data_IF_739973716827
#
_entry.id   IF_739973716827
#
_cell.length_a   1.000
_cell.length_b   1.000
_cell.length_c   1.000
_cell.angle_alpha   90.00
_cell.angle_beta   90.00
_cell.angle_gamma   90.00
#
_symmetry.space_group_name_H-M   'P 1'
#
loop_
_entity.id
_entity.type
_entity.pdbx_description
1 polymer ?
#
# COMPACT_ATOMS: atom_id res chain seq x y z
N UNK A 1 3.66 -2.13 -5.37
CA UNK A 1 2.04 -1.98 -4.58
C UNK A 1 1.61 -0.36 -5.47
N UNK A 2 1.92 0.43 -5.35
CA UNK A 2 2.33 1.64 -6.28
C UNK A 2 1.68 1.24 -7.62
N UNK A 3 2.46 0.73 -8.20
CA UNK A 3 1.73 0.51 -9.85
C UNK A 3 0.18 -0.15 -9.78
N UNK A 4 0.13 -1.21 -9.16
CA UNK A 4 -1.02 -1.72 -9.03
C UNK A 4 -2.15 -0.81 -8.62
N UNK A 5 -1.82 -0.08 -7.38
CA UNK A 5 -2.77 0.42 -6.55
C UNK A 5 -3.85 1.93 -7.74
N UNK A 6 -2.52 1.97 -8.91
CA UNK A 6 -2.97 2.67 -9.95
C UNK A 6 -4.37 1.77 -10.71
N UNK A 7 -3.28 0.66 -11.18
CA UNK A 7 -3.94 -0.32 -12.06
C UNK A 7 -5.74 -0.74 -11.45
N UNK A 8 -5.60 -0.32 -10.37
CA UNK A 8 -6.47 -1.29 -9.46
C UNK A 8 -7.77 -0.32 -9.48
N UNK A 9 -7.22 1.21 -9.24
CA UNK A 9 -8.34 2.29 -9.39
C UNK A 9 -8.65 2.43 -10.81
N UNK A 10 -7.77 2.07 -11.84
CA UNK A 10 -8.51 2.79 -13.11
C UNK A 10 -9.87 1.10 -13.57
N UNK A 11 -9.33 0.19 -13.16
CA UNK A 11 -10.13 -1.14 -13.63
C UNK A 11 -11.08 -0.77 -12.70
N UNK A 12 -11.54 -0.11 -11.29
CA UNK A 12 -12.64 0.38 -10.33
C UNK A 12 -13.32 1.42 -11.65
N UNK A 13 -12.43 2.15 -11.82
CA UNK A 13 -13.73 3.60 -12.13
C UNK A 13 -14.17 2.91 -13.89
N UNK A 14 -13.54 2.16 -14.63
CA UNK A 14 -14.35 1.58 -16.05
C UNK A 14 -15.35 0.96 -15.54
N UNK A 15 -15.36 0.16 -14.75
CA UNK A 15 -16.26 -1.21 -14.16
C UNK A 15 -17.40 -0.57 -13.46
N UNK A 16 -17.10 0.51 -12.58
CA UNK A 16 -18.55 1.24 -11.69
C UNK A 16 -18.79 2.78 -12.45
N UNK A 17 -17.91 2.89 -13.66
CA UNK A 17 -18.17 4.41 -14.35
C UNK A 17 -18.12 5.50 -13.52
N UNK A 18 -17.46 5.78 -12.34
CA UNK A 18 -16.74 6.54 -11.55
C UNK A 18 -15.94 7.31 -12.26
N UNK A 19 -15.64 9.05 -11.70
CA UNK A 19 -14.29 9.26 -11.93
C UNK A 19 -13.26 9.06 -10.86
N UNK A 20 -13.27 8.11 -9.96
CA UNK A 20 -12.14 7.65 -8.84
C UNK A 20 -11.04 8.65 -8.85
N UNK A 21 -10.32 7.91 -10.08
CA UNK A 21 -9.17 8.92 -9.86
C UNK A 21 -9.00 10.18 -9.73
N UNK A 22 -10.24 10.98 -10.42
CA UNK A 22 -10.35 12.45 -10.54
C UNK A 22 -10.73 12.94 -9.43
N UNK A 23 -11.28 12.51 -8.65
CA UNK A 23 -11.48 12.45 -7.12
C UNK A 23 -11.08 12.20 -5.63
N UNK A 24 -10.68 11.06 -5.99
CA UNK A 24 -9.31 10.79 -4.89
C UNK A 24 -8.28 12.02 -4.33
N UNK A 25 -8.31 11.58 -2.99
CA UNK A 25 -7.62 12.58 -2.21
C UNK A 25 -5.77 12.63 -2.53
N UNK A 26 -5.42 13.44 -1.45
CA UNK A 26 -3.84 13.25 -1.90
C UNK A 26 -3.63 11.62 -1.33
N UNK A 27 -4.26 10.86 -0.82
CA UNK A 27 -3.68 9.86 -0.47
C UNK A 27 -3.16 8.90 -1.64
N UNK A 28 -4.05 8.80 -2.72
CA UNK A 28 -3.42 8.12 -3.35
C UNK A 28 -2.67 8.66 -4.49
N UNK A 29 -2.53 9.70 -4.24
CA UNK A 29 -1.71 10.58 -5.00
C UNK A 29 -0.35 10.01 -4.36
N UNK A 30 -0.16 10.58 -3.19
CA UNK A 30 0.97 9.91 -2.44
C UNK A 30 1.87 9.09 -2.72
N UNK A 31 0.27 7.62 -2.53
CA UNK A 31 1.38 6.17 -2.52
C UNK A 31 1.33 5.89 -3.95
N UNK A 32 0.75 6.44 -4.97
CA UNK A 32 0.66 6.24 -6.69
C UNK A 32 2.20 6.49 -7.07
N UNK A 33 2.80 7.93 -6.37
CA UNK A 33 4.50 8.54 -6.88
C UNK A 33 5.32 7.71 -7.74
N UNK A 34 5.94 6.81 -7.08
CA UNK A 34 6.31 5.64 -8.05
C UNK A 34 6.05 4.87 -9.25
N UNK A 35 5.07 4.58 -8.88
CA UNK A 35 4.26 4.30 -10.56
C UNK A 35 5.01 5.09 -11.64
N UNK A 36 5.07 6.46 -11.24
CA UNK A 36 5.40 7.67 -12.67
C UNK A 36 7.33 7.60 -12.68
N UNK A 37 8.09 6.63 -11.90
CA UNK A 37 9.48 6.12 -11.57
C UNK A 37 10.12 5.37 -13.23
N UNK A 38 11.12 5.32 -13.83
CA UNK A 38 11.68 4.40 -14.57
C UNK A 38 11.18 3.16 -14.38
N UNK A 39 10.49 2.52 -15.69
CA UNK A 39 10.06 1.49 -15.77
C UNK A 39 10.96 0.12 -16.11
N UNK A 40 12.12 0.35 -16.53
CA UNK A 40 13.26 -0.32 -17.23
C UNK A 40 14.08 -0.72 -15.82
N UNK A 41 14.42 0.13 -15.41
CA UNK A 41 14.86 -0.01 -13.85
C UNK A 41 13.65 -0.37 -12.77
N UNK A 42 12.97 -0.54 -12.89
CA UNK A 42 12.07 -0.90 -11.74
C UNK A 42 11.82 -2.67 -12.70
N UNK A 43 11.73 -2.79 -13.43
CA UNK A 43 11.77 -4.17 -14.59
C UNK A 43 12.85 -4.54 -13.82
N UNK A 44 13.73 -4.40 -14.04
CA UNK A 44 15.43 -5.02 -13.74
C UNK A 44 15.22 -5.21 -11.89
N UNK A 45 15.03 -4.41 -11.40
CA UNK A 45 14.99 -4.47 -10.06
C UNK A 45 14.38 -5.64 -9.16
N UNK A 46 12.97 -6.13 -9.99
CA UNK A 46 11.83 -6.86 -9.84
C UNK A 46 12.19 -7.90 -9.91
N UNK A 47 12.86 -8.07 -11.30
CA UNK A 47 13.89 -9.95 -11.89
C UNK A 47 15.13 -10.26 -10.70
N UNK A 48 15.93 -9.32 -10.43
CA UNK A 48 16.86 -9.24 -9.91
C UNK A 48 16.50 -10.07 -8.67
N UNK A 49 15.35 -9.29 -7.86
CA UNK A 49 14.82 -9.77 -6.69
C UNK A 49 13.67 -10.55 -6.55
N UNK A 50 13.75 -11.29 -7.31
CA UNK A 50 12.45 -11.72 -7.66
C UNK A 50 11.85 -12.80 -6.24
N UNK A 51 12.32 -13.40 -5.98
CA UNK A 51 12.21 -14.24 -4.90
C UNK A 51 11.53 -13.54 -3.63
N UNK A 52 12.39 -12.20 -3.01
CA UNK A 52 12.11 -11.70 -2.10
C UNK A 52 10.89 -11.14 -2.24
N UNK A 53 10.78 -10.42 -3.61
CA UNK A 53 9.79 -9.39 -3.71
C UNK A 53 8.10 -10.24 -4.25
N UNK A 54 8.17 -11.20 -4.53
CA UNK A 54 7.13 -12.61 -5.11
C UNK A 54 6.28 -13.30 -3.38
N UNK A 55 7.55 -12.99 -2.31
CA UNK A 55 7.17 -13.70 -0.91
C UNK A 55 6.63 -12.34 -0.74
N UNK A 56 6.97 -11.16 -0.63
CA UNK A 56 6.59 -9.88 -0.12
C UNK A 56 4.75 -9.82 -0.81
N UNK A 57 4.67 -9.98 -1.71
CA UNK A 57 3.25 -9.26 -2.63
C UNK A 57 2.39 -11.17 -1.92
N UNK A 58 2.65 -11.96 -1.89
CA UNK A 58 1.95 -12.87 -1.53
C UNK A 58 1.65 -12.81 0.22
N UNK A 59 2.62 -11.97 1.05
CA UNK A 59 2.02 -11.73 2.74
C UNK A 59 1.38 -10.74 2.87
N UNK A 60 1.67 -9.79 1.40
CA UNK A 60 0.26 -8.32 1.16
C UNK A 60 -0.44 -8.93 0.76
N UNK A 61 -0.92 -10.31 -0.17
CA UNK A 61 -1.88 -10.43 -0.42
C UNK A 61 -2.72 -11.28 0.46
N UNK A 62 -1.95 -12.27 1.55
CA UNK A 62 -3.01 -12.62 2.59
C UNK A 62 -3.61 -11.76 3.03
N UNK A 63 -2.41 -10.68 3.42
CA UNK A 63 -3.12 -9.82 4.72
C UNK A 63 -3.98 -8.92 4.35
N UNK A 64 -4.41 -8.41 3.12
CA UNK A 64 -5.82 -7.80 2.59
C UNK A 64 -6.45 -8.79 2.46
N UNK A 65 -6.46 -9.95 1.82
CA UNK A 65 -7.80 -10.86 1.99
C UNK A 65 -8.27 -11.33 3.56
N UNK A 66 -7.50 -11.46 4.22
CA UNK A 66 -8.05 -11.77 5.91
C UNK A 66 -9.08 -10.53 6.26
N UNK A 67 -8.18 -8.98 6.02
CA UNK A 67 -8.73 -7.55 5.83
C UNK A 67 -10.47 -7.45 5.41
N UNK A 68 -10.28 -8.31 4.54
CA UNK A 68 -11.51 -8.00 3.40
C UNK A 68 -12.81 -9.08 3.83
N UNK A 69 -12.14 -10.26 4.72
CA UNK A 69 -12.96 -11.20 5.18
C UNK A 69 -13.47 -10.63 6.31
N UNK A 70 -12.79 -9.59 7.26
CA UNK A 70 -13.24 -9.12 8.56
C UNK A 70 -14.49 -8.11 7.83
N UNK A 71 -14.02 -7.32 7.21
CA UNK A 71 -14.91 -6.49 6.55
C UNK A 71 -16.58 -7.01 6.27
N UNK A 72 -16.53 -8.28 5.28
CA UNK A 72 -17.45 -8.76 4.84
C UNK A 72 -18.27 -9.75 5.76
N UNK A 73 -17.82 -9.65 6.85
CA UNK A 73 -18.38 -10.84 8.02
C UNK A 73 -18.79 -9.64 8.95
N UNK A 74 -18.18 -9.05 8.63
CA UNK A 74 -18.20 -7.77 9.96
C UNK A 74 -17.51 -8.49 11.31
N UNK A 75 -16.39 -8.44 11.24
CA UNK A 75 -15.71 -9.20 12.30
C UNK A 75 -15.49 -8.03 13.33
N UNK A 76 -15.89 -7.39 13.81
CA UNK A 76 -16.21 -6.05 14.94
C UNK A 76 -14.63 -6.43 15.46
N UNK A 77 -14.15 -7.79 16.47
CA UNK A 77 -12.97 -7.84 17.52
C UNK A 77 -11.62 -7.97 16.20
N UNK A 78 -12.03 -9.21 15.16
CA UNK A 78 -10.62 -9.49 14.36
C UNK A 78 -10.21 -7.87 13.85
N UNK A 79 -11.15 -7.42 13.29
CA UNK A 79 -10.77 -5.73 12.72
C UNK A 79 -9.96 -4.50 13.84
N UNK A 80 -10.87 -4.56 14.45
CA UNK A 80 -10.52 -3.44 15.74
C UNK A 80 -8.98 -4.03 16.22
N UNK A 81 -8.40 -4.96 16.43
CA UNK A 81 -7.74 -5.37 17.22
C UNK A 81 -6.21 -5.58 15.77
N UNK A 82 -6.43 -5.47 14.29
CA UNK A 82 -5.67 -5.54 13.12
C UNK A 82 -5.82 -3.40 13.02
N UNK A 83 -6.49 -2.75 13.31
CA UNK A 83 -6.36 -1.44 13.37
C UNK A 83 -5.76 -1.48 14.70
N UNK A 84 -5.87 -1.50 15.72
CA UNK A 84 -5.28 -1.23 16.87
C UNK A 84 -3.62 -1.65 16.57
N UNK A 85 -3.17 -2.67 16.21
CA UNK A 85 -1.78 -3.48 16.05
C UNK A 85 -1.00 -2.07 15.19
N UNK A 86 -1.38 -2.44 14.43
CA UNK A 86 -1.17 -1.48 13.10
C UNK A 86 -0.61 -0.16 13.52
N UNK A 87 -1.81 0.33 14.49
CA UNK A 87 -1.53 1.74 14.79
C UNK A 87 -0.40 1.84 15.80
N UNK A 88 -0.03 1.03 16.62
CA UNK A 88 1.41 0.97 17.61
C UNK A 88 2.23 1.29 16.72
N UNK A 89 2.39 -0.22 15.72
CA UNK A 89 3.61 -0.25 14.84
C UNK A 89 3.77 1.32 13.66
N UNK A 90 2.82 1.79 13.94
CA UNK A 90 2.86 3.16 12.79
C UNK A 90 3.10 4.41 13.82
N UNK A 91 3.05 4.25 15.70
CA UNK A 91 3.33 4.97 16.32
C UNK A 91 4.96 5.10 16.52
N UNK A 92 5.22 3.42 16.45
CA UNK A 92 7.38 3.17 16.95
C UNK A 92 7.83 4.06 15.48
N UNK A 93 6.89 3.87 14.27
CA UNK A 93 8.23 4.20 13.15
C UNK A 93 8.09 5.70 13.11
N UNK A 94 7.30 6.86 13.39
CA UNK A 94 7.16 7.93 13.96
C UNK A 94 8.67 8.25 14.74
N UNK A 95 8.04 7.33 16.14
CA UNK A 95 9.10 7.73 16.92
C UNK A 95 10.65 7.96 16.90
N UNK A 96 10.32 6.78 16.08
CA UNK A 96 11.77 6.22 15.73
C UNK A 96 12.68 7.31 14.57
N UNK A 97 11.73 8.01 13.78
CA UNK A 97 12.31 9.16 12.77
C UNK A 97 12.48 10.24 13.52
N UNK A 98 11.88 10.60 14.46
CA UNK A 98 12.12 11.66 15.42
C UNK A 98 13.36 11.51 16.05
N UNK A 99 13.22 10.30 16.46
CA UNK A 99 14.69 10.31 17.51
C UNK A 99 16.09 10.28 16.59
N UNK A 100 16.00 9.82 15.66
CA UNK A 100 17.10 9.97 14.36
C UNK A 100 17.31 11.21 14.04
N UNK A 101 16.45 12.09 13.60
CA UNK A 101 16.69 13.40 13.15
C UNK A 101 16.99 13.80 11.63
N UNK A 102 16.84 12.51 10.88
CA UNK A 102 16.89 12.18 9.82
C UNK A 102 16.08 12.41 8.49
N UNK A 103 16.53 13.01 7.65
CA UNK A 103 15.02 13.02 6.44
C UNK A 103 14.41 11.69 6.16
N UNK A 104 13.01 11.25 6.23
CA UNK A 104 12.33 10.51 5.59
C UNK A 104 12.93 10.18 3.76
N UNK A 105 13.85 9.74 3.59
CA UNK A 105 14.26 9.57 1.96
C UNK A 105 12.58 8.84 1.22
N UNK A 106 12.05 8.33 1.97
CA UNK A 106 10.62 8.19 1.06
C UNK A 106 9.73 9.17 0.12
N UNK A 107 10.36 9.84 0.69
CA UNK A 107 9.39 11.40 0.29
C UNK A 107 9.72 12.32 -0.68
N UNK A 108 11.27 12.02 -0.74
CA UNK A 108 11.81 13.31 -1.68
C UNK A 108 11.01 12.96 -3.45
#
# INVERSE_FOLDING_TARGET
>A
IAYNLVKSAQDFEKKQKYDLIKYSAGGLRDFSRIAASNEIMWRDIFFDNRKNVTKAIDIFMNNLNSFKKDINSKNNRSILKKLSQTKKVRSKIVKLKQDTNKPDFGRN
#
